data_IF_951202015726
#
_entry.id   IF_951202015726
#
_cell.length_a   1.000
_cell.length_b   1.000
_cell.length_c   1.000
_cell.angle_alpha   90.00
_cell.angle_beta   90.00
_cell.angle_gamma   90.00
#
_symmetry.space_group_name_H-M   'P 1'
#
loop_
_entity.id
_entity.type
_entity.pdbx_description
1 polymer ?
#
# COMPACT_ATOMS: atom_id res chain seq x y z
N UNK A 1 -18.04 13.34 14.30
CA UNK A 1 -17.17 13.39 15.73
C UNK A 1 -16.32 12.60 15.38
N UNK A 2 -14.99 12.50 16.50
CA UNK A 2 -14.17 12.22 16.74
C UNK A 2 -14.57 10.63 17.06
N UNK A 3 -15.65 10.93 17.25
CA UNK A 3 -16.07 8.41 17.72
C UNK A 3 -16.19 8.41 16.53
N UNK A 4 -16.59 8.59 15.75
CA UNK A 4 -16.80 8.02 14.49
C UNK A 4 -15.40 7.88 13.37
N UNK A 5 -14.88 8.63 13.67
CA UNK A 5 -13.80 8.84 13.06
C UNK A 5 -12.38 7.64 13.69
N UNK A 6 -12.34 7.46 15.19
CA UNK A 6 -11.73 6.72 15.85
C UNK A 6 -12.50 5.21 15.29
N UNK A 7 -13.83 4.97 15.35
CA UNK A 7 -14.29 3.52 14.58
C UNK A 7 -13.87 3.43 13.27
N UNK A 8 -13.73 4.32 12.60
CA UNK A 8 -13.14 3.72 10.69
C UNK A 8 -11.45 3.69 11.12
N UNK A 9 -10.69 4.70 11.91
CA UNK A 9 -9.65 4.21 12.27
C UNK A 9 -8.80 3.13 12.90
N UNK A 10 -9.73 2.89 13.61
CA UNK A 10 -9.58 1.16 14.17
C UNK A 10 -10.02 0.09 13.18
N UNK A 11 -11.10 0.72 12.52
CA UNK A 11 -11.80 -0.72 12.14
C UNK A 11 -10.77 -0.97 10.57
N UNK A 12 -9.96 0.31 10.03
CA UNK A 12 -8.97 0.02 9.18
C UNK A 12 -7.34 -0.85 9.68
N UNK A 13 -7.04 -0.22 10.57
CA UNK A 13 -5.90 -0.74 11.70
C UNK A 13 -5.90 -1.77 11.58
N UNK A 14 -7.12 -2.45 12.26
CA UNK A 14 -7.04 -3.85 12.89
C UNK A 14 -7.52 -5.04 11.28
N UNK A 15 -7.44 -4.21 9.99
CA UNK A 15 -8.24 -5.20 9.00
C UNK A 15 -9.41 -5.63 9.00
N UNK A 16 -10.39 -4.98 10.01
CA UNK A 16 -11.87 -5.47 9.74
C UNK A 16 -12.21 -5.16 8.39
N UNK A 17 -12.11 -5.59 7.39
CA UNK A 17 -13.16 -5.20 6.26
C UNK A 17 -14.40 -5.74 6.27
N UNK A 18 -14.92 -6.74 6.98
CA UNK A 18 -16.39 -6.61 6.96
C UNK A 18 -17.15 -5.96 7.84
N UNK A 19 -16.45 -5.16 8.40
CA UNK A 19 -16.76 -3.72 9.04
C UNK A 19 -16.95 -2.53 8.62
N UNK A 20 -16.01 -2.52 7.26
CA UNK A 20 -16.18 -1.17 6.85
C UNK A 20 -17.22 -0.55 6.58
N UNK A 21 -18.16 -1.33 5.93
CA UNK A 21 -19.56 -0.96 5.57
C UNK A 21 -20.56 -0.49 7.01
N UNK A 22 -20.73 -1.52 7.86
CA UNK A 22 -21.30 -0.45 9.26
C UNK A 22 -21.03 0.70 9.81
N UNK A 23 -19.26 0.75 9.46
CA UNK A 23 -18.97 2.24 10.50
C UNK A 23 -19.22 3.08 9.34
N UNK A 24 -19.51 3.14 8.06
CA UNK A 24 -20.13 4.34 7.41
C UNK A 24 -21.51 4.66 7.09
N UNK A 25 -22.10 3.87 7.78
CA UNK A 25 -23.38 3.99 7.76
C UNK A 25 -23.74 4.20 8.87
N UNK A 26 -22.88 4.15 10.02
CA UNK A 26 -23.24 5.01 11.35
C UNK A 26 -23.03 6.46 11.00
N UNK A 27 -24.69 7.30 11.04
CA UNK A 27 -24.97 8.71 11.02
C UNK A 27 -23.83 9.22 12.35
N UNK A 28 -22.72 10.03 11.52
CA UNK A 28 -21.71 10.91 12.53
C UNK A 28 -22.20 11.78 13.55
N UNK A 29 -23.05 12.17 14.82
CA UNK A 29 -23.02 12.93 15.50
C UNK A 29 -22.50 14.49 15.14
N UNK A 30 -23.15 15.33 15.39
CA UNK A 30 -22.13 16.75 14.94
C UNK A 30 -22.22 16.89 13.43
N UNK A 31 -22.16 18.22 13.62
CA UNK A 31 -22.37 19.37 12.29
C UNK A 31 -20.69 19.03 11.41
N UNK A 32 -21.01 18.23 10.40
CA UNK A 32 -19.41 18.53 9.57
C UNK A 32 -18.79 19.38 9.92
N UNK A 33 -17.29 19.87 9.30
CA UNK A 33 -16.40 21.17 9.48
C UNK A 33 -16.82 21.55 8.30
N UNK A 34 -16.37 23.02 8.06
CA UNK A 34 -16.63 23.78 6.94
C UNK A 34 -15.04 24.33 6.45
N UNK A 35 -14.50 23.29 5.61
CA UNK A 35 -13.34 23.44 5.59
C UNK A 35 -13.21 24.59 3.46
N UNK A 36 -14.28 24.69 3.54
CA UNK A 36 -14.81 25.55 2.38
C UNK A 36 -16.23 26.11 1.84
N UNK A 37 -16.73 27.28 0.96
CA UNK A 37 -18.05 27.83 1.06
C UNK A 37 -18.17 26.64 -0.40
N UNK A 38 -17.84 26.31 -0.91
CA UNK A 38 -18.29 25.58 -2.03
C UNK A 38 -18.30 24.07 -1.32
N UNK A 39 -19.45 23.60 -1.70
CA UNK A 39 -20.07 21.95 -0.91
C UNK A 39 -19.39 21.22 -1.61
N UNK A 40 -18.92 20.98 -2.63
CA UNK A 40 -18.19 19.94 -3.41
C UNK A 40 -16.72 20.06 -2.89
N UNK A 41 -16.11 21.20 -3.36
CA UNK A 41 -14.68 21.35 -2.25
C UNK A 41 -14.58 21.27 -1.30
N UNK A 42 -15.67 21.04 -0.35
CA UNK A 42 -15.26 20.83 1.16
C UNK A 42 -15.70 19.58 1.55
N UNK A 43 -16.79 18.91 0.83
CA UNK A 43 -16.02 17.28 0.45
C UNK A 43 -15.03 16.65 -0.11
N UNK A 44 -14.25 17.06 -1.33
CA UNK A 44 -13.12 17.17 -1.44
C UNK A 44 -11.82 16.94 -0.78
N UNK A 45 -11.86 17.75 0.40
CA UNK A 45 -11.12 19.00 1.37
C UNK A 45 -11.10 17.67 2.83
N UNK A 46 -12.61 17.27 2.78
CA UNK A 46 -12.66 16.51 4.16
C UNK A 46 -12.63 15.03 3.70
N UNK A 47 -12.62 14.51 2.63
CA UNK A 47 -11.70 13.11 2.10
C UNK A 47 -10.40 13.22 2.16
N UNK A 48 -9.22 14.33 1.64
CA UNK A 48 -8.32 14.15 1.73
C UNK A 48 -8.06 14.22 3.43
N UNK A 49 -8.49 14.87 3.85
CA UNK A 49 -7.75 14.45 5.34
C UNK A 49 -8.38 13.28 6.02
N UNK A 50 -9.07 13.02 5.89
CA UNK A 50 -9.96 11.01 6.06
C UNK A 50 -8.94 10.43 5.42
N UNK A 51 -8.04 10.35 4.37
CA UNK A 51 -7.29 9.56 3.67
C UNK A 51 -5.99 9.70 4.44
N UNK A 52 -5.51 11.07 4.74
CA UNK A 52 -4.17 10.95 5.62
C UNK A 52 -4.63 10.05 6.86
N UNK A 53 -5.59 9.93 7.68
CA UNK A 53 -6.21 9.19 8.52
C UNK A 53 -5.92 7.87 8.56
N UNK A 54 -6.55 7.25 7.33
CA UNK A 54 -6.32 5.64 6.99
C UNK A 54 -5.46 5.38 6.41
N UNK A 55 -4.45 6.39 5.80
CA UNK A 55 -2.72 6.18 5.76
C UNK A 55 -2.52 5.44 6.80
N UNK A 56 -2.50 6.91 7.93
CA UNK A 56 -1.95 6.57 9.53
C UNK A 56 -2.56 5.01 9.96
N UNK A 57 -3.51 4.64 10.07
CA UNK A 57 -4.26 3.63 9.96
C UNK A 57 -3.93 2.34 9.95
N UNK A 58 -3.08 2.26 8.34
CA UNK A 58 -2.81 1.56 7.53
C UNK A 58 -1.36 0.73 7.91
N UNK A 59 -0.73 2.01 8.23
CA UNK A 59 0.95 1.98 8.38
C UNK A 59 1.03 1.03 9.95
N UNK A 60 0.11 2.35 10.94
CA UNK A 60 -0.24 1.35 12.10
C UNK A 60 -0.28 -0.14 12.32
N UNK A 61 -1.19 -0.38 11.12
CA UNK A 61 -2.03 -2.30 10.84
C UNK A 61 -0.63 -2.64 10.03
N UNK A 62 0.49 -2.04 9.90
CA UNK A 62 1.91 -3.42 9.63
C UNK A 62 1.77 -2.99 7.76
N UNK A 63 1.11 -2.46 6.76
CA UNK A 63 1.12 -1.75 5.49
C UNK A 63 2.71 -1.29 5.90
N UNK A 64 3.33 -1.54 4.67
CA UNK A 64 4.64 -0.80 4.66
C UNK A 64 4.13 0.85 4.44
N UNK A 65 4.85 2.05 4.59
CA UNK A 65 5.26 2.98 4.21
C UNK A 65 4.53 3.48 2.80
N UNK A 66 5.72 3.08 1.82
CA UNK A 66 5.82 3.05 0.49
C UNK A 66 4.42 2.97 0.24
N UNK A 67 3.88 1.53 0.53
CA UNK A 67 2.36 1.51 -0.24
C UNK A 67 0.98 1.50 0.48
N UNK A 68 1.37 2.25 1.65
CA UNK A 68 0.08 3.06 2.23
C UNK A 68 0.26 4.62 1.48
N UNK A 69 1.32 5.37 1.59
CA UNK A 69 1.39 5.92 0.83
C UNK A 69 0.91 6.14 -0.39
N UNK A 70 1.75 5.32 -1.54
CA UNK A 70 1.22 4.97 -2.86
C UNK A 70 -0.72 4.78 -2.62
N UNK A 71 -1.22 4.15 -2.06
CA UNK A 71 -2.47 4.17 -1.90
C UNK A 71 -2.99 5.66 -1.83
N UNK A 72 -2.82 6.30 -0.92
CA UNK A 72 -3.15 7.49 -0.68
C UNK A 72 -2.79 8.87 -1.73
N UNK A 73 -1.96 8.65 -2.72
CA UNK A 73 -1.74 9.35 -3.69
C UNK A 73 -2.53 9.46 -4.57
N UNK A 74 -2.60 8.01 -4.76
CA UNK A 74 -3.73 7.64 -5.86
C UNK A 74 -5.30 7.84 -5.18
N UNK A 75 -6.02 7.83 -4.35
CA UNK A 75 -7.14 8.20 -3.93
C UNK A 75 -7.30 9.57 -4.32
N UNK A 76 -6.35 10.62 -3.72
CA UNK A 76 -6.35 12.17 -3.54
C UNK A 76 -6.45 12.28 -4.96
N UNK A 77 -5.61 11.79 -6.30
CA UNK A 77 -5.61 12.12 -7.46
C UNK A 77 -7.10 12.03 -7.46
N UNK A 78 -7.69 10.87 -7.62
CA UNK A 78 -9.05 10.54 -7.90
C UNK A 78 -10.11 10.90 -7.78
N UNK A 79 -10.12 11.60 -6.40
CA UNK A 79 -11.02 12.31 -5.91
C UNK A 79 -11.22 14.11 -6.47
N UNK A 80 -9.98 14.36 -7.32
CA UNK A 80 -10.28 15.45 -8.15
C UNK A 80 -10.87 15.56 -9.17
N UNK A 81 -11.46 14.19 -9.90
CA UNK A 81 -12.46 13.90 -11.01
C UNK A 81 -13.58 13.77 -10.49
N UNK A 82 -14.08 13.68 -8.92
CA UNK A 82 -15.10 13.48 -8.32
C UNK A 82 -16.24 14.60 -8.87
N UNK A 83 -17.13 14.74 -9.38
CA UNK A 83 -17.89 16.12 -9.31
C UNK A 83 -19.44 15.79 -8.47
N UNK A 84 -19.78 15.22 -7.97
CA UNK A 84 -20.52 15.14 -6.89
C UNK A 84 -20.28 14.58 -5.80
N UNK A 85 -21.17 14.92 -4.29
CA UNK A 85 -21.28 14.78 -2.71
C UNK A 85 -21.04 12.92 -2.95
N UNK A 86 -21.69 12.24 -3.39
CA UNK A 86 -22.15 10.89 -3.56
C UNK A 86 -21.01 9.89 -3.80
N UNK A 87 -20.32 10.48 -4.88
CA UNK A 87 -19.26 9.73 -5.65
C UNK A 87 -17.89 9.92 -4.67
N UNK A 88 -18.26 11.19 -4.08
CA UNK A 88 -16.88 11.26 -2.95
C UNK A 88 -16.82 10.19 -1.93
N UNK A 89 -18.10 9.61 -1.14
CA UNK A 89 -18.80 9.03 -0.26
C UNK A 89 -18.74 7.94 -0.42
N UNK A 90 -18.76 7.50 -1.88
CA UNK A 90 -18.39 5.86 -2.04
C UNK A 90 -17.29 5.71 -2.84
N UNK A 91 -16.36 6.62 -2.96
CA UNK A 91 -14.70 6.67 -3.18
C UNK A 91 -14.16 6.55 -1.52
N UNK A 92 -14.56 7.33 -0.98
CA UNK A 92 -14.70 7.63 0.72
C UNK A 92 -14.32 5.75 1.09
N UNK A 93 -15.66 5.01 1.13
CA UNK A 93 -15.73 3.62 1.43
C UNK A 93 -14.83 2.31 0.50
N UNK A 94 -14.98 2.74 -0.89
CA UNK A 94 -13.94 1.71 -1.30
C UNK A 94 -12.07 1.94 -1.30
N UNK A 95 -12.03 3.47 -0.59
CA UNK A 95 -10.17 3.56 0.09
C UNK A 95 -10.36 2.71 1.46
N UNK A 96 -11.24 3.04 2.36
CA UNK A 96 -11.25 2.50 3.59
C UNK A 96 -11.08 0.83 3.38
N UNK A 97 -11.93 0.60 2.54
CA UNK A 97 -12.09 -0.87 2.86
C UNK A 97 -10.50 -1.62 2.10
N UNK A 98 -10.14 -0.89 0.66
CA UNK A 98 -9.13 -0.75 0.21
C UNK A 98 -7.67 -0.85 1.01
N UNK A 99 -8.00 0.14 1.94
CA UNK A 99 -6.48 0.47 3.17
C UNK A 99 -6.41 -1.18 3.95
N UNK A 100 -8.05 -1.54 4.57
CA UNK A 100 -8.47 -2.50 5.62
C UNK A 100 -7.82 -3.70 4.86
N UNK A 101 -7.97 -3.94 3.67
CA UNK A 101 -7.42 -5.15 2.87
C UNK A 101 -5.89 -5.07 2.98
N UNK A 102 -5.07 -4.07 3.04
CA UNK A 102 -4.11 -4.46 2.65
C UNK A 102 -3.28 -4.54 4.26
N UNK A 103 -3.96 -3.92 4.96
CA UNK A 103 -3.68 -4.27 6.58
C UNK A 103 -4.26 -5.90 6.85
N UNK A 104 -5.10 -6.77 6.58
CA UNK A 104 -5.65 -7.93 6.88
C UNK A 104 -4.67 -8.33 5.81
N UNK A 105 -3.94 -8.19 4.79
CA UNK A 105 -2.78 -8.66 4.09
C UNK A 105 -1.43 -9.04 4.66
N UNK A 106 -1.36 -7.94 5.62
CA UNK A 106 0.38 -7.26 6.30
C UNK A 106 -0.06 -7.94 7.53
N UNK A 107 -1.28 -8.36 8.41
CA UNK A 107 -1.45 -8.30 9.70
C UNK A 107 -1.44 -9.78 9.84
N UNK A 108 -1.58 -10.63 8.74
CA UNK A 108 -1.86 -12.50 8.83
C UNK A 108 0.12 -12.99 9.44
N UNK A 109 0.83 -11.84 9.75
CA UNK A 109 1.79 -12.58 10.07
C UNK A 109 2.79 -11.60 10.81
N UNK A 110 2.41 -12.50 12.41
CA UNK A 110 3.44 -12.31 13.53
C UNK A 110 4.28 -12.29 13.26
N UNK A 111 5.73 -12.08 12.85
CA UNK A 111 7.18 -12.01 12.34
C UNK A 111 8.21 -12.02 13.97
N UNK A 112 8.80 -12.67 13.77
CA UNK A 112 9.46 -12.60 15.27
C UNK A 112 10.41 -11.16 14.97
N UNK A 113 10.80 -10.81 15.77
CA UNK A 113 11.13 -9.20 15.94
C UNK A 113 12.98 -9.15 14.87
N UNK A 114 13.66 -10.05 14.85
CA UNK A 114 14.52 -10.53 13.92
C UNK A 114 13.59 -10.32 12.16
N UNK A 115 13.23 -10.92 11.58
CA UNK A 115 12.26 -11.43 10.77
C UNK A 115 11.40 -10.01 9.94
N UNK A 116 11.01 -9.14 11.67
CA UNK A 116 10.63 -7.73 11.40
C UNK A 116 11.22 -6.81 11.14
N UNK A 117 12.45 -6.97 11.68
CA UNK A 117 14.00 -5.67 11.38
C UNK A 117 14.28 -6.35 9.88
N UNK A 118 15.06 -7.05 9.36
CA UNK A 118 14.76 -7.91 7.76
C UNK A 118 14.06 -7.36 6.97
N UNK A 119 12.60 -7.62 7.42
CA UNK A 119 11.40 -7.12 5.82
C UNK A 119 11.61 -5.94 6.20
N UNK A 120 11.67 -4.82 7.07
CA UNK A 120 12.36 -3.29 6.98
C UNK A 120 13.08 -3.13 6.64
N UNK A 121 13.83 -3.70 6.80
CA UNK A 121 15.19 -3.24 6.10
C UNK A 121 15.36 -3.35 4.64
N UNK A 122 14.56 -4.80 3.58
CA UNK A 122 14.28 -4.83 2.63
C UNK A 122 13.30 -4.11 2.05
N UNK A 123 12.38 -3.21 2.49
CA UNK A 123 11.31 -2.42 2.03
C UNK A 123 12.23 -0.90 2.06
N UNK A 124 13.32 -0.64 2.76
CA UNK A 124 13.86 0.75 2.51
C UNK A 124 14.99 0.81 1.67
N UNK A 125 15.69 -0.37 1.23
CA UNK A 125 16.44 -0.56 0.13
C UNK A 125 16.16 -1.40 -1.06
N UNK A 126 15.46 -1.39 -1.34
CA UNK A 126 14.59 -2.28 -3.08
C UNK A 126 14.92 -1.58 -4.07
N UNK A 127 15.32 -0.22 -3.64
CA UNK A 127 15.98 0.98 -5.09
C UNK A 127 17.46 0.69 -4.79
N UNK A 128 18.61 0.01 -4.05
CA UNK A 128 20.02 -0.35 -4.12
C UNK A 128 19.97 -2.59 -3.58
N UNK A 129 21.18 -2.79 -4.55
CA UNK A 129 21.34 -4.35 -4.37
C UNK A 129 21.59 -4.56 -2.37
N UNK A 130 20.46 -5.67 -2.20
CA UNK A 130 20.03 -6.03 -0.87
C UNK A 130 20.88 -7.32 -0.89
N UNK A 131 21.55 -7.70 -0.25
CA UNK A 131 22.33 -8.92 0.55
C UNK A 131 21.76 -9.70 1.73
N UNK A 132 21.57 -10.72 2.09
CA UNK A 132 21.63 -11.55 2.68
C UNK A 132 22.30 -11.21 4.24
N UNK A 133 23.55 -10.69 3.83
CA UNK A 133 24.17 -10.67 4.88
C UNK A 133 24.44 -9.33 5.36
N UNK A 134 24.07 -8.06 4.73
CA UNK A 134 23.75 -6.82 5.13
C UNK A 134 22.52 -6.77 6.14
N UNK A 135 21.34 -7.49 5.44
CA UNK A 135 19.96 -7.66 5.98
C UNK A 135 20.15 -8.34 7.77
N UNK A 136 20.85 -9.70 7.66
CA UNK A 136 21.19 -10.16 8.67
C UNK A 136 21.86 -9.34 10.06
N UNK A 137 22.68 -8.59 9.36
CA UNK A 137 22.95 -7.45 10.32
C UNK A 137 22.52 -6.57 10.80
N UNK A 138 21.82 -6.05 9.67
CA UNK A 138 20.23 -5.15 10.37
C UNK A 138 19.33 -5.56 11.26
N UNK A 139 19.24 -7.04 11.08
CA UNK A 139 18.59 -7.86 12.15
C UNK A 139 19.12 -8.60 13.37
N UNK A 140 20.39 -8.12 13.08
CA UNK A 140 21.61 -8.68 14.41
C UNK A 140 21.71 -10.10 14.85
N UNK A 141 21.53 -11.16 13.48
CA UNK A 141 21.62 -12.23 13.80
C UNK A 141 22.42 -12.42 12.32
N UNK A 142 22.88 -13.70 12.52
CA UNK A 142 23.89 -14.28 11.06
C UNK A 142 22.82 -14.91 10.11
N UNK A 143 23.49 -14.77 8.65
CA UNK A 143 23.23 -14.83 7.42
C UNK A 143 22.34 -16.18 7.09
N UNK A 144 23.17 -17.26 7.35
CA UNK A 144 22.88 -18.57 7.58
C UNK A 144 21.37 -18.58 9.04
N UNK A 145 21.03 -18.44 9.58
CA UNK A 145 20.12 -18.05 11.31
C UNK A 145 18.69 -17.33 10.20
N UNK A 146 19.25 -16.75 9.54
CA UNK A 146 18.26 -15.70 8.82
C UNK A 146 18.00 -16.54 7.52
N UNK A 147 18.15 -16.80 6.98
CA UNK A 147 18.31 -17.54 5.50
C UNK A 147 16.99 -18.56 5.76
N UNK A 148 16.80 -19.17 6.82
CA UNK A 148 16.10 -20.40 7.62
C UNK A 148 15.24 -19.91 8.39
N UNK A 149 14.95 -18.84 9.04
CA UNK A 149 13.98 -18.35 9.64
C UNK A 149 13.26 -17.34 8.91
N UNK A 150 13.78 -16.44 7.78
CA UNK A 150 12.93 -15.75 7.00
C UNK A 150 12.00 -17.13 6.14
N UNK A 151 12.44 -17.83 5.43
CA UNK A 151 11.87 -19.35 4.76
C UNK A 151 10.99 -19.60 5.75
N UNK A 152 11.23 -19.98 7.00
CA UNK A 152 10.20 -21.12 8.07
C UNK A 152 8.97 -19.65 8.57
N UNK A 153 9.43 -18.39 8.45
CA UNK A 153 8.29 -17.31 9.28
C UNK A 153 7.64 -16.57 7.58
N UNK A 154 8.13 -16.57 6.69
CA UNK A 154 7.37 -15.50 5.38
C UNK A 154 7.06 -16.55 4.46
N UNK A 155 7.67 -18.01 4.30
CA UNK A 155 7.52 -19.14 3.56
C UNK A 155 8.20 -18.85 2.56
N UNK A 156 8.47 -18.14 1.99
CA UNK A 156 9.32 -17.93 0.48
C UNK A 156 10.99 -17.65 1.16
N UNK A 157 11.58 -17.96 -0.15
CA UNK A 157 13.31 -17.66 -0.16
C UNK A 157 13.24 -15.92 0.07
N UNK A 158 14.57 -15.83 0.93
CA UNK A 158 15.18 -14.35 0.62
C UNK A 158 14.97 -13.70 -0.42
N UNK A 159 15.46 -14.54 -1.59
CA UNK A 159 15.81 -13.75 -3.12
C UNK A 159 14.22 -13.78 -3.19
N UNK A 160 13.30 -14.80 -3.75
CA UNK A 160 11.95 -14.38 -4.29
C UNK A 160 11.20 -13.13 -3.56
N UNK A 161 11.24 -13.06 -1.85
CA UNK A 161 10.98 -12.24 -1.22
C UNK A 161 11.16 -10.56 -1.60
N UNK A 162 12.12 -10.43 -2.06
CA UNK A 162 12.69 -9.10 -2.83
C UNK A 162 12.15 -8.87 -3.62
N UNK A 163 12.32 -10.25 -5.05
CA UNK A 163 11.80 -10.02 -6.59
C UNK A 163 10.45 -9.72 -6.01
N UNK A 164 9.35 -10.39 -5.29
CA UNK A 164 8.19 -9.97 -5.04
C UNK A 164 7.82 -8.56 -4.54
N UNK A 165 8.82 -8.03 -3.80
CA UNK A 165 8.25 -6.37 -3.03
C UNK A 165 8.85 -5.64 -4.03
N UNK A 166 9.81 -6.03 -4.98
CA UNK A 166 10.16 -4.95 -6.29
C UNK A 166 9.27 -5.19 -7.08
N UNK A 167 8.63 -6.19 -7.20
CA UNK A 167 7.39 -6.05 -8.65
C UNK A 167 6.35 -5.20 -7.80
N UNK A 168 6.10 -5.59 -6.48
CA UNK A 168 4.82 -5.08 -6.00
C UNK A 168 5.31 -3.52 -5.61
N UNK A 169 5.88 -2.73 -6.03
CA UNK A 169 6.78 -1.29 -5.53
C UNK A 169 6.64 -0.99 -7.48
N UNK A 170 6.86 -1.84 -8.29
CA UNK A 170 6.65 -1.57 -9.79
C UNK A 170 5.37 -1.53 -10.33
N UNK A 171 4.72 -2.55 -9.43
CA UNK A 171 3.06 -2.08 -10.04
C UNK A 171 2.22 -0.87 -9.12
N UNK A 172 2.97 -0.10 -8.69
CA UNK A 172 2.96 1.23 -7.87
C UNK A 172 3.24 2.11 -9.04
N UNK A 173 4.19 2.12 -9.40
CA UNK A 173 4.95 3.07 -10.56
C UNK A 173 4.27 2.97 -11.09
N UNK A 174 3.84 1.98 -11.82
CA UNK A 174 3.17 1.92 -13.22
C UNK A 174 1.85 2.97 -13.17
N UNK A 175 1.03 2.31 -11.83
CA UNK A 175 -0.32 2.91 -11.68
C UNK A 175 -0.56 4.66 -11.23
N UNK A 176 0.47 4.94 -10.77
CA UNK A 176 0.79 6.53 -10.30
C UNK A 176 1.72 7.32 -10.28
N UNK A 177 2.60 6.72 -11.49
CA UNK A 177 3.64 7.74 -12.26
C UNK A 177 4.06 7.26 -13.76
N UNK A 178 4.72 8.44 -14.54
CA UNK A 178 5.01 8.31 -15.65
C UNK A 178 5.95 7.31 -16.14
N UNK A 179 6.44 6.90 -15.16
CA UNK A 179 8.09 6.52 -15.15
C UNK A 179 7.51 5.19 -16.31
N UNK A 180 8.61 4.91 -17.08
CA UNK A 180 8.59 3.84 -18.60
C UNK A 180 9.11 2.22 -17.33
N UNK A 181 8.55 1.28 -18.49
CA UNK A 181 9.07 0.02 -17.72
C UNK A 181 11.10 -0.22 -17.87
N UNK A 182 11.84 1.06 -18.02
CA UNK A 182 12.96 0.53 -18.49
C UNK A 182 13.35 1.37 -17.43
N UNK A 183 13.01 2.37 -16.82
CA UNK A 183 13.26 3.53 -15.38
C UNK A 183 12.87 2.51 -14.40
N UNK A 184 11.95 1.89 -14.24
CA UNK A 184 11.65 0.90 -13.09
C UNK A 184 12.18 0.35 -12.78
N UNK A 185 13.19 -0.80 -14.04
CA UNK A 185 13.55 -1.75 -14.27
C UNK A 185 15.23 -1.42 -13.69
N UNK A 186 15.24 -0.18 -13.36
CA UNK A 186 16.49 0.14 -13.60
C UNK A 186 16.42 0.58 -11.75
N UNK A 187 15.59 1.37 -11.52
CA UNK A 187 15.42 1.85 -10.07
C UNK A 187 15.12 0.75 -9.13
N UNK A 188 14.66 -0.16 -9.26
CA UNK A 188 14.19 -1.66 -8.39
C UNK A 188 15.47 -2.42 -8.85
N UNK A 189 16.70 -2.46 -9.27
CA UNK A 189 17.72 -3.01 -9.06
C UNK A 189 17.76 -4.58 -10.43
N UNK A 190 17.15 -4.53 -11.25
CA UNK A 190 16.72 -5.67 -11.98
C UNK A 190 17.90 -5.13 -12.63
N UNK A 191 18.31 -6.67 -13.16
CA UNK A 191 19.95 -6.51 -14.20
C UNK A 191 19.25 -6.35 -15.54
N UNK A 192 18.35 -6.62 -16.07
CA UNK A 192 17.80 -6.40 -17.17
C UNK A 192 16.48 -5.71 -17.21
N UNK A 193 15.91 -4.98 -18.53
CA UNK A 193 14.58 -4.75 -18.26
C UNK A 193 13.68 -6.07 -19.24
N UNK A 194 15.02 -6.89 -19.79
CA UNK A 194 14.07 -8.28 -20.45
C UNK A 194 13.72 -9.16 -18.80
N UNK A 195 14.76 -9.35 -18.00
CA UNK A 195 14.69 -9.81 -16.84
C UNK A 195 13.56 -9.41 -15.92
N UNK A 196 13.10 -8.00 -15.90
CA UNK A 196 12.22 -7.49 -15.21
C UNK A 196 10.99 -8.07 -16.10
N UNK A 197 10.75 -7.26 -17.21
CA UNK A 197 9.89 -8.21 -17.92
C UNK A 197 9.19 -9.66 -17.69
N UNK A 198 10.12 -9.93 -17.20
CA UNK A 198 9.88 -11.67 -17.67
C UNK A 198 9.32 -12.07 -16.09
N UNK A 199 9.97 -11.27 -14.73
CA UNK A 199 9.56 -11.51 -13.02
C UNK A 199 8.74 -10.66 -12.98
N UNK A 200 8.04 -9.28 -13.53
CA UNK A 200 6.81 -9.17 -13.47
C UNK A 200 5.32 -9.67 -13.62
N UNK A 201 6.10 -10.41 -14.96
CA UNK A 201 4.94 -11.59 -16.25
C UNK A 201 4.38 -12.96 -15.18
N UNK A 202 5.73 -13.57 -14.02
CA UNK A 202 5.34 -14.40 -13.37
C UNK A 202 4.66 -13.93 -12.16
N UNK A 203 4.61 -12.79 -11.42
CA UNK A 203 4.47 -12.38 -10.31
C UNK A 203 2.59 -11.66 -10.78
N UNK A 204 1.92 -10.77 -11.92
CA UNK A 204 1.35 -10.53 -12.39
C UNK A 204 0.58 -10.95 -13.23
N UNK A 205 0.88 -12.15 -14.09
CA UNK A 205 0.49 -12.39 -15.01
C UNK A 205 0.20 -11.46 -16.19
N UNK A 206 0.71 -10.66 -16.52
CA UNK A 206 0.72 -9.76 -17.63
C UNK A 206 2.20 -8.92 -17.62
N UNK A 207 2.39 -8.24 -18.90
CA UNK A 207 3.30 -7.41 -19.13
C UNK A 207 3.01 -5.70 -18.40
N UNK A 208 4.52 -5.06 -18.37
CA UNK A 208 3.88 -3.95 -17.23
C UNK A 208 3.43 -3.03 -18.26
N UNK A 209 3.67 -2.54 -19.65
CA UNK A 209 3.03 -2.14 -20.56
C UNK A 209 1.48 -2.14 -20.90
N UNK A 210 1.08 -3.40 -20.40
CA UNK A 210 -0.48 -4.00 -20.57
C UNK A 210 -0.93 -3.48 -18.98
N UNK A 211 -0.53 -4.22 -18.09
CA UNK A 211 -0.68 -3.49 -16.45
C UNK A 211 -1.19 -2.22 -16.32
N UNK A 212 -0.25 -1.38 -17.12
CA UNK A 212 -0.31 0.07 -16.96
C UNK A 212 -1.68 0.53 -17.52
N UNK A 213 -1.60 -0.22 -18.95
CA UNK A 213 -3.11 0.20 -19.78
C UNK A 213 -4.36 0.04 -18.89
N UNK A 214 -4.21 -1.70 -18.23
CA UNK A 214 -5.75 -2.04 -17.99
C UNK A 214 -5.65 -0.89 -16.53
N UNK A 215 -4.74 -0.71 -15.71
CA UNK A 215 -5.04 0.45 -14.76
C UNK A 215 -5.80 1.70 -14.67
N UNK A 216 -4.96 1.95 -15.47
CA UNK A 216 -5.16 3.53 -16.17
C UNK A 216 -7.01 3.61 -16.29
N UNK A 217 -7.42 2.75 -16.98
CA UNK A 217 -8.61 2.37 -16.97
C UNK A 217 -10.24 2.28 -16.66
N UNK A 218 -9.28 1.51 -15.46
CA UNK A 218 -10.10 0.84 -14.15
C UNK A 218 -10.32 2.54 -13.40
N UNK A 219 -9.33 3.39 -13.55
CA UNK A 219 -9.76 5.17 -12.96
C UNK A 219 -10.62 5.77 -13.49
N UNK A 220 -10.81 5.70 -14.84
CA UNK A 220 -11.80 6.73 -15.93
C UNK A 220 -13.02 5.47 -15.81
#
# INVERSE_FOLDING_TARGET
>A
SYASERRQYDAIRNGQTDRIQSVFQITPDGTPGILSRNELRNSKNMFIAGITLFTRAAIEGGVPEETAYALSDGYIQTVEECTSKSSIEKLSQKAALRFAQEVQKSGMRHYSREIEAAVKYIHLHLHVPVTLEETAEAAGISASYLSRLFKKETGMLFVDYIQKERIEAACNMLTYSDYTAAQISEYLCFSTQSYFIKIFRKYTGTTPAKYKKYKVQDWK
#
